data_IF_122049422809
#
_entry.id   IF_122049422809
#
_cell.length_a   1.000
_cell.length_b   1.000
_cell.length_c   1.000
_cell.angle_alpha   90.00
_cell.angle_beta   90.00
_cell.angle_gamma   90.00
#
_symmetry.space_group_name_H-M   'P 1'
#
loop_
_entity.id
_entity.type
_entity.pdbx_description
1 polymer ?
#
# COMPACT_ATOMS: atom_id res chain seq x y z
N UNK A 1 -49.69 -27.82 -29.13
CA UNK A 1 -49.08 -26.69 -28.31
C UNK A 1 -47.93 -26.68 -28.56
N UNK A 2 -47.01 -25.32 -29.14
CA UNK A 2 -46.18 -24.87 -29.42
C UNK A 2 -45.84 -23.95 -28.24
N UNK A 3 -44.24 -24.70 -27.89
CA UNK A 3 -43.57 -23.84 -26.71
C UNK A 3 -42.53 -23.09 -27.32
N UNK A 4 -43.12 -21.76 -26.93
CA UNK A 4 -41.95 -20.45 -27.89
C UNK A 4 -40.72 -20.46 -27.44
N UNK A 5 -39.74 -20.71 -27.77
CA UNK A 5 -38.10 -20.56 -27.44
C UNK A 5 -37.96 -19.40 -27.12
N UNK A 6 -37.17 -18.61 -25.68
CA UNK A 6 -36.89 -17.58 -25.54
C UNK A 6 -35.69 -16.89 -26.16
N UNK A 7 -35.12 -15.68 -27.21
CA UNK A 7 -34.07 -15.70 -27.53
C UNK A 7 -32.93 -15.21 -26.32
N UNK A 8 -31.72 -16.51 -26.63
CA UNK A 8 -30.61 -15.47 -25.62
C UNK A 8 -30.14 -14.15 -25.90
N UNK A 9 -30.39 -13.75 -25.32
CA UNK A 9 -29.58 -12.09 -25.52
C UNK A 9 -28.16 -12.39 -25.39
N UNK A 10 -27.97 -12.29 -26.43
CA UNK A 10 -26.05 -12.20 -26.30
C UNK A 10 -25.58 -10.25 -26.15
N UNK A 11 -25.60 -10.06 -25.21
CA UNK A 11 -25.40 -8.90 -24.68
C UNK A 11 -23.79 -8.74 -24.61
N UNK A 12 -23.28 -7.67 -25.26
CA UNK A 12 -22.00 -6.89 -25.08
C UNK A 12 -21.32 -7.30 -23.88
N UNK A 13 -20.61 -7.65 -23.50
CA UNK A 13 -20.01 -7.61 -21.56
C UNK A 13 -19.05 -6.57 -22.05
N UNK A 14 -19.58 -5.25 -22.20
CA UNK A 14 -18.52 -3.93 -22.17
C UNK A 14 -18.04 -4.03 -20.41
N UNK A 15 -16.70 -4.27 -20.21
CA UNK A 15 -16.13 -4.07 -19.08
C UNK A 15 -15.61 -2.71 -18.95
N UNK A 16 -15.96 -2.44 -17.42
CA UNK A 16 -15.45 -0.66 -17.48
C UNK A 16 -13.85 -0.88 -17.51
N UNK A 17 -13.18 0.29 -18.77
CA UNK A 17 -11.78 0.02 -18.52
C UNK A 17 -10.95 1.40 -18.23
N UNK A 18 -10.50 1.19 -17.05
CA UNK A 18 -9.73 2.18 -15.78
C UNK A 18 -8.38 2.47 -17.00
N UNK A 19 -8.46 3.87 -17.41
CA UNK A 19 -7.25 4.48 -18.01
C UNK A 19 -5.72 3.99 -17.14
N UNK A 20 -4.35 3.75 -17.24
CA UNK A 20 -3.64 3.96 -16.61
C UNK A 20 -3.20 5.50 -15.66
N UNK A 21 -3.54 6.26 -16.27
CA UNK A 21 -3.43 7.86 -15.93
C UNK A 21 -4.38 8.43 -14.53
N UNK A 22 -5.25 7.15 -14.73
CA UNK A 22 -6.28 7.47 -13.32
C UNK A 22 -5.50 7.06 -12.36
N UNK A 23 -5.22 5.74 -12.58
CA UNK A 23 -4.49 5.29 -11.51
C UNK A 23 -3.07 5.74 -11.16
N UNK A 24 -2.05 6.07 -12.31
CA UNK A 24 -0.71 6.85 -11.72
C UNK A 24 -0.68 7.71 -10.55
N UNK A 25 -1.61 8.54 -10.19
CA UNK A 25 -1.60 9.37 -9.08
C UNK A 25 -1.72 8.68 -7.55
N UNK A 26 -2.62 7.78 -7.85
CA UNK A 26 -3.01 6.98 -6.33
C UNK A 26 -1.98 5.43 -6.77
N UNK A 27 -1.02 4.99 -7.52
CA UNK A 27 -0.07 4.51 -7.38
C UNK A 27 1.42 5.16 -7.07
N UNK A 28 1.15 6.04 -7.59
CA UNK A 28 2.77 7.33 -6.67
C UNK A 28 2.44 7.33 -5.15
N UNK A 29 1.42 8.12 -4.84
CA UNK A 29 0.90 7.83 -3.51
C UNK A 29 0.95 6.92 -2.47
N UNK A 30 0.48 5.62 -2.84
CA UNK A 30 0.75 4.42 -2.24
C UNK A 30 2.47 3.78 -2.47
N UNK A 31 2.76 4.38 -3.41
CA UNK A 31 4.43 3.66 -3.84
C UNK A 31 4.98 4.55 -2.62
N UNK A 32 4.84 5.79 -2.23
CA UNK A 32 5.57 7.00 -1.33
C UNK A 32 5.48 6.25 -0.16
N UNK A 33 3.95 5.73 0.35
CA UNK A 33 3.67 5.69 2.15
C UNK A 33 4.22 4.29 1.96
N UNK A 34 4.31 3.15 1.13
CA UNK A 34 4.96 1.85 1.07
C UNK A 34 6.20 1.93 1.42
N UNK A 35 7.12 3.23 0.47
CA UNK A 35 8.37 3.47 0.80
C UNK A 35 8.82 3.91 2.23
N UNK A 36 7.76 5.06 2.95
CA UNK A 36 7.97 5.76 4.03
C UNK A 36 8.03 4.28 4.78
N UNK A 37 7.40 3.75 5.09
CA UNK A 37 6.75 2.18 5.73
C UNK A 37 8.33 1.50 5.95
N UNK A 38 8.83 1.31 4.92
CA UNK A 38 9.44 0.64 4.25
C UNK A 38 11.20 1.00 5.24
N UNK A 39 11.23 2.41 5.45
CA UNK A 39 12.02 3.25 5.99
C UNK A 39 11.80 3.20 7.52
N UNK A 40 10.94 3.21 8.06
CA UNK A 40 10.44 2.97 9.20
C UNK A 40 10.90 1.88 10.07
N UNK A 41 10.44 0.34 9.26
CA UNK A 41 10.29 -0.85 9.62
C UNK A 41 12.07 -1.21 9.28
N UNK A 42 12.66 -0.74 8.43
CA UNK A 42 14.32 -0.69 8.44
C UNK A 42 15.48 -0.21 9.05
N UNK A 43 15.08 1.32 9.89
CA UNK A 43 15.32 1.80 10.59
C UNK A 43 15.82 1.28 11.82
N UNK A 44 14.19 0.52 12.29
CA UNK A 44 14.12 -0.11 13.89
C UNK A 44 14.54 -1.43 13.87
N UNK A 45 15.26 -2.58 12.31
CA UNK A 45 15.71 -3.59 12.51
C UNK A 45 16.97 -3.52 11.84
N UNK A 46 17.92 -2.38 11.90
CA UNK A 46 19.11 -2.44 11.69
C UNK A 46 19.62 -2.30 9.95
N UNK A 47 18.74 -2.36 9.02
CA UNK A 47 18.39 -2.69 7.52
C UNK A 47 19.18 -0.95 7.14
N UNK A 48 18.62 -0.10 7.91
CA UNK A 48 19.91 1.37 7.34
C UNK A 48 21.04 1.76 8.49
N UNK A 49 21.15 0.55 9.10
CA UNK A 49 22.27 0.77 9.60
C UNK A 49 24.28 0.64 8.67
N UNK A 50 23.81 0.25 7.93
CA UNK A 50 24.56 1.21 6.69
C UNK A 50 25.18 2.70 7.01
N UNK A 51 23.96 3.24 6.83
CA UNK A 51 24.05 5.07 7.18
C UNK A 51 23.47 4.95 8.64
N UNK A 52 24.34 5.60 9.40
CA UNK A 52 24.26 5.95 10.91
C UNK A 52 23.11 6.94 10.95
N UNK A 53 21.92 6.49 11.15
CA UNK A 53 20.83 6.86 11.18
C UNK A 53 20.33 6.99 12.38
N UNK A 54 21.65 7.74 13.72
CA UNK A 54 20.99 7.71 15.02
C UNK A 54 20.35 8.52 15.28
N UNK A 55 19.91 9.50 14.63
CA UNK A 55 18.83 10.59 14.74
C UNK A 55 17.80 10.41 14.93
N UNK A 56 17.26 9.63 13.78
CA UNK A 56 16.04 9.01 13.61
C UNK A 56 15.73 7.96 14.39
N UNK A 57 16.83 6.78 14.70
CA UNK A 57 16.62 5.70 15.85
C UNK A 57 16.53 6.42 16.59
N UNK A 58 17.41 7.26 17.50
CA UNK A 58 16.75 8.05 18.77
C UNK A 58 15.72 8.38 18.78
N UNK A 59 14.94 9.26 17.86
CA UNK A 59 13.70 9.81 18.12
C UNK A 59 12.56 8.83 18.19
N UNK A 60 12.77 7.48 17.50
CA UNK A 60 11.73 6.68 17.20
C UNK A 60 11.99 5.61 18.16
N UNK A 61 12.93 5.58 18.67
CA UNK A 61 13.24 5.02 20.27
C UNK A 61 12.47 5.29 21.22
N UNK A 62 12.40 7.08 21.26
CA UNK A 62 12.36 7.78 22.42
C UNK A 62 10.63 7.85 22.82
N UNK A 63 10.42 8.19 21.22
CA UNK A 63 8.75 7.99 20.92
C UNK A 63 7.96 6.58 21.31
N UNK A 64 8.77 5.52 21.63
CA UNK A 64 8.17 4.06 21.98
C UNK A 64 8.10 4.01 23.34
N UNK A 65 9.45 4.85 23.81
CA UNK A 65 9.45 4.94 25.64
C UNK A 65 8.55 6.22 25.83
N UNK A 66 7.90 7.36 25.14
CA UNK A 66 6.86 8.14 25.10
C UNK A 66 5.50 7.82 25.60
N UNK A 67 5.53 6.63 24.47
CA UNK A 67 3.86 5.89 24.51
C UNK A 67 3.69 4.27 25.25
N UNK A 68 4.77 4.21 26.17
CA UNK A 68 4.95 3.34 27.06
C UNK A 68 5.10 1.80 26.89
N UNK A 69 5.37 1.82 25.28
CA UNK A 69 5.78 0.63 24.91
C UNK A 69 7.31 -0.11 25.41
N UNK A 70 7.02 -1.35 25.93
CA UNK A 70 8.39 -1.78 26.47
C UNK A 70 9.56 -2.24 25.85
N UNK A 71 10.48 -1.66 26.48
CA UNK A 71 11.87 -1.98 24.59
C UNK A 71 13.08 -2.75 25.88
N UNK A 72 12.77 -4.22 25.24
CA UNK A 72 13.50 -5.21 25.53
C UNK A 72 13.22 -6.72 24.92
#
# INVERSE_FOLDING_TARGET
MAHTATPAHSGNLSLPVIPLAELLPWAIFGGLLLILALYFVGAEQGATSLFSGMYVHEFVHDGRHLLGFPCH
#
